data_IF_593659319511
#
_entry.id   IF_593659319511
#
_cell.length_a   1.000
_cell.length_b   1.000
_cell.length_c   1.000
_cell.angle_alpha   90.00
_cell.angle_beta   90.00
_cell.angle_gamma   90.00
#
_symmetry.space_group_name_H-M   'P 1'
#
loop_
_entity.id
_entity.type
_entity.pdbx_description
1 polymer ?
#
# COMPACT_ATOMS: atom_id res chain seq x y z
N UNK A 1 4.06 -0.45 29.88
CA UNK A 1 5.34 -1.06 29.45
C UNK A 1 6.26 0.46 29.49
N UNK A 2 7.66 0.61 30.19
CA UNK A 2 8.38 2.14 29.93
C UNK A 2 8.90 0.95 28.64
N UNK A 3 8.82 2.31 27.71
CA UNK A 3 9.54 2.38 26.36
C UNK A 3 11.19 2.15 27.02
N UNK A 4 11.96 1.63 26.29
CA UNK A 4 13.84 1.41 26.64
C UNK A 4 14.21 2.08 25.79
N UNK A 5 13.64 3.47 24.59
CA UNK A 5 13.91 4.33 23.85
C UNK A 5 13.93 5.47 24.39
N UNK A 6 14.75 6.78 24.03
CA UNK A 6 13.97 8.04 24.26
C UNK A 6 13.82 8.74 23.02
N UNK A 7 12.62 9.70 23.01
CA UNK A 7 12.18 10.44 22.51
C UNK A 7 13.52 11.08 21.22
N UNK A 8 13.17 10.98 19.91
CA UNK A 8 13.84 11.62 19.36
C UNK A 8 15.83 10.92 18.80
N UNK A 9 15.29 9.97 19.13
CA UNK A 9 16.56 8.69 19.25
C UNK A 9 16.94 8.10 17.71
N UNK A 10 18.35 8.95 16.97
CA UNK A 10 18.82 8.13 15.95
C UNK A 10 19.43 7.55 15.96
N UNK A 11 19.44 5.55 15.68
CA UNK A 11 19.92 4.70 15.57
C UNK A 11 21.01 3.96 13.94
N UNK A 12 21.87 3.78 14.16
CA UNK A 12 22.86 3.49 12.78
C UNK A 12 23.25 2.32 12.81
N UNK A 13 23.48 1.66 11.35
CA UNK A 13 23.12 -0.36 10.92
C UNK A 13 22.27 -0.68 10.49
N UNK A 14 22.10 -2.17 10.97
CA UNK A 14 21.14 -2.49 10.91
C UNK A 14 19.97 -3.00 11.64
N UNK A 15 18.92 -2.51 10.96
CA UNK A 15 17.38 -2.08 11.69
C UNK A 15 17.00 -3.56 12.56
N UNK A 16 17.40 -4.81 12.05
CA UNK A 16 16.96 -6.48 12.72
C UNK A 16 17.18 -6.18 13.92
N UNK A 17 18.65 -6.10 14.00
CA UNK A 17 19.44 -5.95 15.61
C UNK A 17 18.95 -5.33 16.44
N UNK A 18 19.00 -4.06 16.18
CA UNK A 18 18.56 -2.68 16.92
C UNK A 18 17.20 -3.00 17.07
N UNK A 19 16.07 -3.30 16.42
CA UNK A 19 14.44 -3.79 16.77
C UNK A 19 14.35 -4.60 17.80
N UNK A 20 15.43 -5.83 17.68
CA UNK A 20 15.27 -7.10 18.51
C UNK A 20 15.93 -6.39 19.92
N UNK A 21 16.58 -5.49 19.80
CA UNK A 21 16.39 -4.78 21.42
C UNK A 21 15.27 -3.99 22.01
N UNK A 22 14.21 -3.79 21.21
CA UNK A 22 13.10 -2.60 21.57
C UNK A 22 12.31 -3.45 21.97
N UNK A 23 11.80 -2.74 23.13
CA UNK A 23 10.42 -3.82 24.09
C UNK A 23 9.41 -4.00 23.14
N UNK A 24 8.81 -5.08 23.47
CA UNK A 24 7.22 -5.65 22.31
C UNK A 24 6.36 -4.13 22.85
N UNK A 25 5.33 -3.73 22.44
CA UNK A 25 4.27 -3.31 22.35
C UNK A 25 4.63 -1.31 22.99
N UNK A 26 5.78 -1.29 22.28
CA UNK A 26 5.86 0.31 22.88
C UNK A 26 6.24 1.43 21.55
N UNK A 27 5.95 0.84 20.49
CA UNK A 27 5.89 1.78 19.36
C UNK A 27 4.01 1.97 18.51
N UNK A 28 3.78 3.17 18.83
CA UNK A 28 2.91 3.44 18.04
C UNK A 28 1.85 3.58 16.86
N UNK A 29 3.49 4.15 16.44
CA UNK A 29 3.10 4.13 14.43
C UNK A 29 4.45 3.82 13.61
N UNK A 30 4.65 2.82 12.60
CA UNK A 30 5.74 2.53 12.02
C UNK A 30 5.46 3.38 10.81
N UNK A 31 6.33 3.35 9.84
CA UNK A 31 6.55 3.91 8.33
C UNK A 31 7.69 3.70 8.59
N UNK A 32 7.35 2.71 7.29
CA UNK A 32 9.02 2.31 6.28
C UNK A 32 8.76 2.18 5.06
N UNK A 33 9.62 2.36 4.01
CA UNK A 33 10.23 2.72 2.74
C UNK A 33 11.48 2.09 2.26
N UNK A 34 11.23 0.54 2.80
CA UNK A 34 12.26 -0.10 1.90
C UNK A 34 12.50 -0.12 0.76
N UNK A 35 13.90 -0.74 1.01
CA UNK A 35 14.09 -1.04 -1.02
C UNK A 35 13.47 -1.90 -1.85
N UNK A 36 13.17 -1.37 -2.96
CA UNK A 36 12.15 -1.99 -3.75
C UNK A 36 12.64 -3.26 -4.75
N UNK A 37 13.81 -3.80 -4.63
CA UNK A 37 14.62 -5.04 -5.33
C UNK A 37 14.51 -4.74 -6.58
N UNK A 38 14.17 -3.26 -6.98
CA UNK A 38 14.28 -2.65 -8.25
C UNK A 38 15.41 -3.14 -8.97
N UNK A 39 16.94 -4.28 -8.92
CA UNK A 39 17.90 -4.59 -9.53
C UNK A 39 18.45 -3.39 -9.84
N UNK A 40 18.23 -1.92 -9.24
CA UNK A 40 19.09 -1.32 -9.26
C UNK A 40 20.10 -0.75 -8.30
N UNK A 41 21.20 -0.77 -9.11
CA UNK A 41 22.33 -0.30 -7.36
C UNK A 41 21.98 1.54 -7.94
N UNK A 42 21.47 2.00 -6.44
CA UNK A 42 21.73 3.40 -6.27
C UNK A 42 23.37 3.95 -5.85
N UNK A 43 23.45 5.00 -6.34
CA UNK A 43 24.65 5.71 -5.98
C UNK A 43 24.34 7.25 -5.82
N UNK A 44 24.89 7.82 -4.53
CA UNK A 44 24.34 8.91 -3.85
C UNK A 44 24.70 10.08 -5.15
N UNK A 45 23.93 11.12 -5.06
CA UNK A 45 24.21 11.69 -6.42
C UNK A 45 25.85 12.76 -6.44
N UNK A 46 26.53 12.75 -7.20
CA UNK A 46 27.84 13.59 -6.77
C UNK A 46 28.04 14.56 -6.36
N UNK A 47 28.69 15.60 -5.18
CA UNK A 47 28.22 16.39 -4.69
C UNK A 47 27.52 16.52 -3.65
N UNK A 48 27.00 15.54 -3.65
CA UNK A 48 25.59 15.53 -1.86
C UNK A 48 26.67 14.99 -0.95
N UNK A 49 26.13 15.35 0.77
CA UNK A 49 26.92 14.99 1.79
C UNK A 49 26.96 13.25 1.89
N UNK A 50 25.85 12.68 1.10
CA UNK A 50 26.31 11.24 1.04
C UNK A 50 27.32 10.83 0.08
N UNK A 51 27.82 11.47 -1.11
CA UNK A 51 28.77 11.47 -2.19
C UNK A 51 29.49 10.11 -1.75
N UNK A 52 29.61 9.20 -2.68
CA UNK A 52 30.43 7.44 -2.26
C UNK A 52 29.46 6.48 -1.49
N UNK A 53 28.30 6.82 -1.12
CA UNK A 53 27.13 5.88 -0.40
C UNK A 53 26.76 4.84 -1.32
N UNK A 54 26.46 3.81 -1.75
CA UNK A 54 26.12 2.95 -2.42
C UNK A 54 25.07 2.14 -2.06
N UNK A 55 23.97 2.10 -2.07
CA UNK A 55 23.02 1.01 -1.49
C UNK A 55 22.45 0.06 -2.41
N UNK A 56 23.11 -1.16 -1.94
CA UNK A 56 22.58 -2.51 -2.72
C UNK A 56 21.17 -2.57 -2.68
N UNK A 57 20.54 -2.47 -4.19
CA UNK A 57 18.65 -2.86 -4.24
C UNK A 57 18.62 -4.57 -4.72
N UNK A 58 19.33 -5.18 -3.82
CA UNK A 58 19.15 -6.62 -4.81
C UNK A 58 19.56 -7.96 -3.29
N UNK A 59 19.44 -8.40 -3.56
CA UNK A 59 19.74 -9.98 -2.26
C UNK A 59 19.63 -10.62 -3.31
N UNK A 60 20.89 -11.55 -2.23
CA UNK A 60 21.37 -12.77 -2.93
C UNK A 60 20.60 -13.79 -1.53
N UNK A 61 21.03 -15.02 -1.82
CA UNK A 61 21.00 -15.98 -1.00
C UNK A 61 21.80 -16.21 0.02
N UNK A 62 23.13 -15.67 0.01
CA UNK A 62 24.20 -15.71 0.93
C UNK A 62 23.84 -14.16 1.64
N UNK A 63 23.08 -13.08 1.65
CA UNK A 63 22.53 -12.62 2.77
C UNK A 63 21.80 -13.02 3.83
N UNK A 64 21.03 -14.13 3.61
CA UNK A 64 20.21 -14.63 4.43
C UNK A 64 20.77 -15.47 5.47
N UNK A 65 20.91 -15.23 6.58
CA UNK A 65 20.67 -16.10 7.47
C UNK A 65 20.01 -16.91 7.87
N UNK A 66 20.83 -18.75 7.86
CA UNK A 66 20.01 -19.54 8.07
C UNK A 66 18.75 -20.11 9.01
N UNK A 67 19.59 -19.20 10.22
CA UNK A 67 18.50 -19.10 11.73
C UNK A 67 17.20 -18.31 11.17
N UNK A 68 17.25 -17.53 10.20
CA UNK A 68 15.88 -16.54 9.90
C UNK A 68 15.17 -17.66 9.01
N UNK A 69 15.55 -18.64 8.50
CA UNK A 69 14.54 -19.52 7.01
C UNK A 69 14.30 -20.84 8.51
N UNK A 70 14.59 -21.30 9.37
CA UNK A 70 14.60 -22.03 10.20
C UNK A 70 12.90 -21.38 11.26
N UNK A 71 13.54 -19.85 11.92
CA UNK A 71 12.28 -19.13 12.35
C UNK A 71 11.05 -19.17 11.11
N UNK A 72 11.27 -19.04 9.86
CA UNK A 72 9.96 -18.67 9.20
C UNK A 72 9.07 -20.27 8.74
N UNK A 73 10.34 -21.05 9.07
CA UNK A 73 9.50 -22.65 8.17
C UNK A 73 8.71 -23.32 9.35
N UNK A 74 9.69 -22.90 10.59
CA UNK A 74 8.76 -23.64 12.05
C UNK A 74 7.80 -22.84 12.50
N UNK A 75 7.78 -21.55 12.58
CA UNK A 75 6.60 -21.30 12.96
C UNK A 75 5.93 -19.70 12.52
N UNK A 76 6.09 -19.65 11.04
CA UNK A 76 5.31 -18.91 10.26
C UNK A 76 4.99 -19.41 9.32
N UNK A 77 3.99 -20.63 8.97
CA UNK A 77 3.63 -21.70 7.91
C UNK A 77 3.23 -20.38 6.65
N UNK A 78 2.17 -19.58 7.35
CA UNK A 78 1.71 -18.39 6.04
C UNK A 78 2.35 -17.72 5.30
N UNK A 79 3.33 -16.99 6.05
CA UNK A 79 4.91 -16.65 5.59
C UNK A 79 5.57 -16.99 4.81
N UNK A 80 6.04 -18.67 5.15
CA UNK A 80 7.00 -19.42 4.74
C UNK A 80 5.81 -19.46 3.24
N UNK A 81 4.78 -19.68 2.94
CA UNK A 81 3.97 -19.92 1.64
C UNK A 81 4.18 -18.73 1.07
N UNK A 82 4.38 -17.94 1.50
CA UNK A 82 4.23 -16.73 0.64
C UNK A 82 6.00 -16.31 -0.09
N UNK A 83 6.85 -16.79 0.83
CA UNK A 83 8.16 -16.66 0.30
C UNK A 83 8.56 -17.62 -0.54
N UNK A 84 7.75 -19.18 -0.80
CA UNK A 84 7.82 -20.12 -1.52
C UNK A 84 7.23 -19.57 -3.09
N UNK A 85 6.87 -19.07 -2.61
CA UNK A 85 5.89 -18.03 -3.78
C UNK A 85 6.17 -17.09 -4.86
N UNK A 86 7.88 -17.15 -4.10
CA UNK A 86 8.69 -16.16 -4.86
C UNK A 86 9.43 -16.62 -6.21
N UNK A 87 9.40 -15.90 -7.69
CA UNK A 87 9.74 -16.15 -8.80
C UNK A 87 10.88 -16.40 -9.13
N UNK A 88 12.22 -15.82 -7.94
CA UNK A 88 13.66 -15.63 -8.37
C UNK A 88 14.13 -15.98 -6.78
N UNK A 89 15.10 -15.98 -6.45
CA UNK A 89 16.19 -16.48 -5.68
C UNK A 89 16.43 -14.89 -5.24
N UNK A 90 16.32 -13.95 -6.02
CA UNK A 90 16.31 -12.40 -5.35
C UNK A 90 15.08 -12.08 -4.76
N UNK A 91 13.83 -12.08 -5.71
CA UNK A 91 12.97 -12.00 -4.39
C UNK A 91 12.35 -13.07 -3.66
N UNK A 92 12.63 -14.04 -3.33
CA UNK A 92 12.76 -14.74 -2.04
C UNK A 92 13.68 -14.40 -1.16
N UNK A 93 15.25 -14.18 -1.61
CA UNK A 93 16.13 -13.87 -0.71
C UNK A 93 15.68 -12.33 0.00
N UNK A 94 14.83 -11.31 -0.55
CA UNK A 94 13.91 -10.29 -0.30
C UNK A 94 12.91 -10.74 0.84
N UNK A 95 12.04 -11.18 0.02
CA UNK A 95 10.77 -11.33 1.12
C UNK A 95 11.34 -12.26 2.43
N UNK A 96 12.80 -12.94 2.48
CA UNK A 96 12.96 -13.48 3.48
C UNK A 96 13.85 -12.33 4.30
N UNK A 97 14.66 -11.01 3.72
CA UNK A 97 15.03 -10.06 4.88
C UNK A 97 14.16 -9.00 5.04
N UNK A 98 12.65 -9.29 4.03
CA UNK A 98 11.66 -8.44 5.01
C UNK A 98 10.81 -9.30 6.00
N UNK A 99 10.50 -10.38 5.81
CA UNK A 99 9.55 -11.70 6.46
C UNK A 99 10.36 -11.43 8.26
N UNK A 100 11.62 -11.11 8.18
CA UNK A 100 12.48 -11.21 9.79
C UNK A 100 11.94 -9.56 10.51
N UNK A 101 11.93 -9.27 9.94
CA UNK A 101 12.32 -7.16 10.13
C UNK A 101 10.63 -6.78 10.10
N UNK A 102 9.87 -7.49 9.64
CA UNK A 102 7.94 -7.19 9.25
C UNK A 102 7.63 -8.25 11.06
N UNK A 103 8.20 -9.48 11.34
CA UNK A 103 7.77 -9.78 12.42
C UNK A 103 8.79 -9.10 13.76
N UNK A 104 9.86 -8.47 13.94
CA UNK A 104 10.19 -7.57 14.98
C UNK A 104 8.88 -6.47 14.78
N UNK A 105 8.89 -5.32 13.68
CA UNK A 105 7.98 -4.28 13.44
C UNK A 105 6.73 -5.15 14.29
N UNK A 106 5.64 -5.74 13.55
CA UNK A 106 4.63 -7.06 14.89
C UNK A 106 4.91 -6.47 15.56
N UNK A 107 6.00 -7.29 16.56
CA UNK A 107 6.31 -7.34 17.53
C UNK A 107 6.40 -6.16 18.82
N UNK A 108 7.12 -5.13 18.38
CA UNK A 108 7.25 -3.82 18.77
C UNK A 108 6.11 -2.90 18.81
N UNK A 109 4.93 -3.23 17.70
CA UNK A 109 4.18 -2.42 17.45
C UNK A 109 2.77 -2.80 18.61
N UNK A 110 2.50 -1.45 19.49
CA UNK A 110 1.41 -1.73 20.20
C UNK A 110 -0.30 -2.17 19.68
N UNK A 111 -0.77 -2.76 20.50
CA UNK A 111 -2.21 -3.38 19.70
C UNK A 111 -2.92 -2.16 19.12
N UNK A 112 -2.75 -0.50 19.78
CA UNK A 112 -3.75 0.58 19.36
C UNK A 112 -3.02 1.02 18.28
N UNK A 113 -1.43 -0.10 17.57
CA UNK A 113 -0.66 1.14 16.52
C UNK A 113 -0.90 0.24 15.42
N UNK A 114 -0.26 1.45 14.50
CA UNK A 114 -0.44 0.87 13.09
C UNK A 114 0.85 1.34 12.38
N UNK A 115 0.87 0.68 11.00
CA UNK A 115 2.24 0.87 10.29
C UNK A 115 1.79 1.14 9.17
N UNK A 116 2.32 1.78 8.16
CA UNK A 116 2.43 1.98 6.73
C UNK A 116 3.42 1.68 5.56
N UNK A 117 3.56 0.58 4.98
CA UNK A 117 4.60 0.19 4.33
C UNK A 117 4.68 0.96 2.69
N UNK A 118 5.56 1.83 2.45
CA UNK A 118 5.51 2.14 0.77
C UNK A 118 6.08 1.01 0.44
N UNK A 119 5.97 0.83 -1.23
CA UNK A 119 6.36 -0.29 -2.03
C UNK A 119 6.01 0.32 -3.21
N UNK A 120 6.97 -0.24 -4.24
CA UNK A 120 6.40 0.06 -5.78
C UNK A 120 5.74 -1.04 -6.20
N UNK A 121 5.43 -1.35 -7.72
CA UNK A 121 4.64 -2.29 -8.29
C UNK A 121 5.23 -3.71 -8.24
N UNK A 122 6.88 -3.88 -7.82
CA UNK A 122 7.56 -4.57 -8.36
C UNK A 122 7.41 -5.44 -7.06
N UNK A 123 7.29 -5.13 -5.61
CA UNK A 123 7.30 -6.29 -4.90
C UNK A 123 6.16 -6.20 -4.21
N UNK A 124 5.27 -5.04 -4.45
CA UNK A 124 4.05 -4.63 -3.52
C UNK A 124 2.89 -6.01 -3.02
N UNK A 125 2.87 -7.03 -4.36
CA UNK A 125 1.93 -8.20 -3.81
C UNK A 125 2.64 -9.09 -3.20
N UNK A 126 3.68 -9.06 -2.96
CA UNK A 126 4.49 -9.98 -2.15
C UNK A 126 4.17 -9.42 -1.10
N UNK A 127 4.92 -8.25 -0.74
CA UNK A 127 4.86 -7.43 0.47
C UNK A 127 3.49 -7.31 1.26
N UNK A 128 2.34 -7.17 0.60
CA UNK A 128 1.29 -7.69 0.67
C UNK A 128 0.92 -8.95 1.67
N UNK A 129 0.62 -9.97 0.79
CA UNK A 129 0.81 -11.28 1.35
C UNK A 129 1.86 -11.47 2.84
N UNK A 130 3.26 -10.78 2.20
CA UNK A 130 3.48 -11.23 3.70
C UNK A 130 3.15 -10.31 4.99
N UNK A 131 2.84 -9.05 4.59
CA UNK A 131 1.90 -8.24 5.35
C UNK A 131 0.92 -9.18 6.22
N UNK A 132 -0.03 -9.70 5.68
CA UNK A 132 -1.27 -10.38 5.84
C UNK A 132 -0.72 -11.49 6.49
N UNK A 133 0.10 -12.14 6.44
CA UNK A 133 0.44 -13.53 7.00
C UNK A 133 1.51 -12.74 8.29
N UNK A 134 2.12 -11.97 8.40
CA UNK A 134 2.56 -11.07 9.94
C UNK A 134 1.31 -10.43 10.66
N UNK A 135 0.39 -9.42 10.11
CA UNK A 135 -0.21 -8.83 10.72
C UNK A 135 -1.95 -9.12 11.22
N UNK A 136 -2.17 -10.23 10.05
CA UNK A 136 -3.38 -10.97 9.30
C UNK A 136 -4.35 -9.84 8.56
N UNK A 137 -4.97 -10.64 7.73
CA UNK A 137 -5.63 -10.37 6.64
C UNK A 137 -6.61 -9.24 7.08
N UNK A 138 -7.53 -9.09 8.31
CA UNK A 138 -8.57 -8.57 8.94
C UNK A 138 -7.95 -7.07 9.58
N UNK A 139 -6.60 -6.79 9.89
CA UNK A 139 -6.05 -6.20 10.25
C UNK A 139 -5.60 -5.02 9.24
N UNK A 140 -5.69 -5.52 7.72
CA UNK A 140 -5.39 -4.64 6.79
C UNK A 140 -6.85 -3.00 6.67
N UNK A 141 -6.17 -2.31 6.40
CA UNK A 141 -7.08 -0.83 7.06
C UNK A 141 -7.26 0.13 5.35
N UNK A 142 -6.17 -0.08 4.25
CA UNK A 142 -6.40 0.54 3.16
C UNK A 142 -5.10 -0.21 2.19
N UNK A 143 -4.84 0.47 1.14
CA UNK A 143 -4.14 0.54 -0.05
C UNK A 143 -4.29 1.84 -0.20
N UNK A 144 -3.28 3.15 0.33
CA UNK A 144 -3.42 4.10 -0.20
C UNK A 144 -1.91 4.45 -1.75
N UNK A 145 -2.50 5.08 -3.03
CA UNK A 145 -2.28 5.27 -3.98
C UNK A 145 -1.01 6.36 -3.90
N UNK A 146 0.03 6.03 -3.80
CA UNK A 146 0.83 7.22 -4.11
C UNK A 146 1.33 7.98 -5.04
N UNK A 147 0.65 8.91 -5.40
CA UNK A 147 1.01 9.54 -7.13
C UNK A 147 2.05 10.25 -7.32
N UNK A 148 3.36 9.87 -7.91
CA UNK A 148 4.46 10.55 -7.84
C UNK A 148 4.44 11.68 -8.80
N UNK A 149 3.94 11.66 -10.03
CA UNK A 149 3.58 12.51 -11.29
C UNK A 149 2.56 12.67 -11.91
N UNK A 150 2.68 13.91 -12.43
CA UNK A 150 1.13 13.42 -13.71
C UNK A 150 1.49 12.38 -14.46
N UNK A 151 0.36 11.69 -15.08
CA UNK A 151 0.36 11.24 -16.45
C UNK A 151 0.99 12.11 -17.35
N UNK A 152 1.97 12.12 -18.43
CA UNK A 152 2.95 12.51 -19.45
C UNK A 152 2.22 11.95 -20.61
N UNK A 153 2.11 12.66 -21.35
CA UNK A 153 2.07 11.68 -22.89
C UNK A 153 3.56 11.27 -23.41
N UNK A 154 4.82 11.36 -23.10
CA UNK A 154 6.00 10.74 -23.31
C UNK A 154 6.20 9.40 -22.58
N UNK A 155 5.39 8.83 -22.40
CA UNK A 155 5.83 7.59 -21.87
C UNK A 155 6.13 6.48 -23.00
N UNK A 156 7.08 5.80 -22.86
CA UNK A 156 7.32 4.75 -23.91
C UNK A 156 6.77 3.70 -23.77
N UNK A 157 6.32 2.95 -22.60
CA UNK A 157 5.45 2.13 -21.99
C UNK A 157 4.36 2.84 -22.61
N UNK A 158 3.17 1.01 -22.52
CA UNK A 158 1.65 1.66 -23.50
C UNK A 158 1.18 2.17 -22.24
N UNK A 159 1.46 1.43 -20.69
CA UNK A 159 0.71 2.82 -19.52
C UNK A 159 2.20 3.05 -18.87
N UNK A 160 1.47 4.39 -18.08
CA UNK A 160 2.78 4.54 -17.43
C UNK A 160 2.44 4.17 -15.67
N UNK A 161 3.59 4.46 -15.14
CA UNK A 161 4.02 3.59 -14.35
C UNK A 161 3.66 4.85 -12.88
N UNK A 162 2.98 5.72 -12.90
CA UNK A 162 2.98 7.32 -12.04
C UNK A 162 2.62 6.70 -10.53
N UNK A 163 2.65 5.69 -9.98
CA UNK A 163 2.51 5.56 -8.18
C UNK A 163 2.85 4.53 -7.90
N UNK A 164 2.92 4.81 -6.80
CA UNK A 164 3.28 3.46 -5.53
C UNK A 164 2.42 3.06 -4.95
N UNK A 165 2.39 2.28 -3.75
CA UNK A 165 1.36 1.60 -2.81
C UNK A 165 1.64 2.15 -1.06
N UNK A 166 0.76 2.86 -0.21
CA UNK A 166 1.23 2.32 0.89
C UNK A 166 0.24 1.36 1.11
N UNK A 167 0.50 0.61 2.07
CA UNK A 167 -0.07 -0.43 2.70
C UNK A 167 -0.26 -0.37 3.96
N UNK A 168 -1.50 0.31 4.42
CA UNK A 168 -1.86 0.29 5.82
C UNK A 168 -2.57 -0.84 6.31
N UNK A 169 -1.98 -1.08 7.50
CA UNK A 169 -2.26 -1.84 8.55
C UNK A 169 -1.81 -1.49 10.01
N UNK A 170 -2.99 -2.23 10.90
CA UNK A 170 -3.51 -2.04 12.42
C UNK A 170 -3.01 -2.86 12.65
N UNK A 171 -1.80 -2.90 13.93
CA UNK A 171 -1.54 -4.20 14.76
C UNK A 171 -2.83 -4.50 15.00
N UNK A 172 -3.97 -4.56 15.66
CA UNK A 172 -4.81 -4.98 15.92
C UNK A 172 -6.68 -4.00 15.35
N UNK A 173 -7.02 -4.06 14.52
CA UNK A 173 -8.15 -3.18 13.78
C UNK A 173 -9.19 -2.66 14.69
N UNK A 174 -9.48 -3.84 15.54
CA UNK A 174 -11.01 -2.82 16.67
C UNK A 174 -9.97 -2.62 17.64
N UNK A 175 -8.78 -2.21 18.01
CA UNK A 175 -8.43 -0.76 18.69
C UNK A 175 -7.68 -0.12 18.25
N UNK A 176 -7.08 -0.13 16.90
CA UNK A 176 -6.38 1.25 16.24
C UNK A 176 -6.44 2.49 16.64
N UNK A 177 -6.12 3.68 16.70
CA UNK A 177 -6.12 4.24 17.25
C UNK A 177 -5.71 5.64 15.90
N UNK A 178 -6.97 5.39 14.80
CA UNK A 178 -6.59 6.10 13.63
C UNK A 178 -6.67 7.56 13.86
N UNK A 179 -4.96 7.74 13.44
CA UNK A 179 -4.59 8.86 13.06
C UNK A 179 -5.46 10.08 12.30
N UNK A 180 -6.65 10.08 12.50
CA UNK A 180 -7.35 10.77 11.33
C UNK A 180 -6.79 12.62 11.13
N UNK A 181 -6.20 12.95 10.17
CA UNK A 181 -6.15 14.02 9.52
C UNK A 181 -7.40 14.88 9.28
N UNK A 182 -7.93 15.71 9.91
CA UNK A 182 -8.94 16.41 9.83
C UNK A 182 -8.32 17.72 9.16
N UNK A 183 -9.00 18.10 8.52
CA UNK A 183 -8.55 20.13 8.04
C UNK A 183 -9.91 20.50 7.61
N UNK A 184 -10.06 21.71 8.46
CA UNK A 184 -11.54 22.26 8.52
C UNK A 184 -11.53 22.35 6.89
N UNK A 185 -12.54 22.08 6.30
CA UNK A 185 -13.12 22.38 4.83
C UNK A 185 -13.52 24.40 4.73
N UNK A 186 -13.06 25.06 4.13
CA UNK A 186 -13.86 26.40 3.95
C UNK A 186 -14.96 26.08 3.64
N UNK A 187 -15.44 27.18 4.49
CA UNK A 187 -16.93 27.43 4.62
C UNK A 187 -17.89 27.41 2.97
N UNK A 188 -16.69 28.20 1.86
CA UNK A 188 -17.27 28.55 0.30
C UNK A 188 -16.91 26.88 -0.06
N UNK A 189 -16.47 25.87 -0.02
CA UNK A 189 -15.90 24.98 -0.93
C UNK A 189 -16.99 23.90 -0.13
N UNK A 190 -17.33 24.05 1.19
CA UNK A 190 -18.59 23.43 1.94
C UNK A 190 -19.67 23.58 1.65
N UNK A 191 -20.08 25.29 1.38
CA UNK A 191 -21.06 25.48 0.70
C UNK A 191 -21.19 24.90 -0.79
N UNK A 192 -20.88 24.81 -1.34
CA UNK A 192 -20.70 24.38 -2.94
C UNK A 192 -21.03 23.06 -2.70
N UNK A 193 -19.89 22.08 -2.15
CA UNK A 193 -20.24 20.58 -2.40
C UNK A 193 -21.25 19.96 -1.52
N UNK A 194 -22.28 20.77 -0.31
CA UNK A 194 -22.92 19.99 0.22
C UNK A 194 -24.18 21.50 0.69
N UNK A 195 -24.80 21.92 0.04
CA UNK A 195 -25.58 23.08 -0.36
C UNK A 195 -26.90 23.14 0.83
N UNK A 196 -27.22 21.87 0.97
CA UNK A 196 -28.50 21.85 1.87
C UNK A 196 -27.86 21.07 3.04
N UNK A 197 -29.07 21.55 4.22
CA UNK A 197 -28.41 21.46 5.77
C UNK A 197 -30.26 20.81 6.15
N UNK A 198 -30.12 19.58 6.59
CA UNK A 198 -31.33 18.49 7.47
C UNK A 198 -31.76 19.56 8.41
N UNK A 199 -33.02 19.83 8.69
CA UNK A 199 -32.91 21.14 10.25
C UNK A 199 -33.03 20.27 11.47
N UNK A 200 -33.49 18.89 11.22
CA UNK A 200 -33.38 18.33 12.77
C UNK A 200 -32.33 17.76 13.34
N UNK A 201 -31.47 17.52 12.37
CA UNK A 201 -29.65 17.08 12.56
C UNK A 201 -28.69 18.01 12.46
N UNK A 202 -29.07 19.36 11.56
CA UNK A 202 -27.82 19.89 11.35
C UNK A 202 -27.22 19.52 10.08
N UNK A 203 -27.09 18.02 9.75
CA UNK A 203 -26.17 17.21 8.89
C UNK A 203 -26.75 18.58 7.22
N UNK A 204 -25.63 18.36 7.42
CA UNK A 204 -25.21 19.37 5.60
C UNK A 204 -25.36 17.66 4.63
N UNK A 205 -25.94 17.75 3.15
CA UNK A 205 -26.20 17.34 2.11
C UNK A 205 -25.98 17.60 0.90
N UNK A 206 -25.75 16.89 0.11
CA UNK A 206 -26.08 17.37 -1.29
C UNK A 206 -27.07 16.20 -1.70
N UNK A 207 -27.84 16.85 -3.10
CA UNK A 207 -28.64 15.98 -3.74
C UNK A 207 -27.54 15.14 -4.74
N UNK A 208 -27.46 14.21 -4.78
CA UNK A 208 -26.61 12.87 -6.28
C UNK A 208 -28.05 12.99 -6.97
N UNK A 209 -27.97 13.39 -8.55
CA UNK A 209 -28.93 12.69 -9.62
C UNK A 209 -28.62 11.34 -9.23
N UNK A 210 -29.67 10.59 -9.22
CA UNK A 210 -29.72 9.42 -8.90
C UNK A 210 -29.64 8.51 -10.29
N UNK A 211 -29.89 9.61 -11.32
CA UNK A 211 -29.29 9.46 -12.79
C UNK A 211 -28.04 9.46 -13.09
N UNK A 212 -27.08 9.61 -12.24
CA UNK A 212 -25.59 9.59 -12.71
C UNK A 212 -25.80 8.63 -14.19
N UNK A 213 -25.16 9.90 -15.51
CA UNK A 213 -25.13 9.18 -16.43
C UNK A 213 -23.77 9.10 -16.63
N UNK A 214 -23.44 7.49 -15.73
CA UNK A 214 -22.26 7.15 -16.16
C UNK A 214 -22.21 6.39 -17.34
N UNK A 215 -22.97 6.12 -18.42
CA UNK A 215 -23.62 5.74 -19.62
C UNK A 215 -24.52 6.26 -20.82
N UNK A 216 -24.81 8.08 -20.65
CA UNK A 216 -26.01 7.99 -21.62
C UNK A 216 -24.65 8.98 -22.83
N UNK A 217 -23.73 9.35 -22.59
CA UNK A 217 -22.87 9.38 -24.09
C UNK A 217 -22.81 8.82 -25.27
N UNK A 218 -23.36 7.19 -24.63
CA UNK A 218 -23.12 6.17 -26.45
C UNK A 218 -24.73 5.99 -26.01
N UNK A 219 -25.77 6.30 -25.68
CA UNK A 219 -27.10 6.12 -25.55
C UNK A 219 -27.29 6.20 -27.49
N UNK A 220 -28.05 5.55 -28.02
CA UNK A 220 -28.60 5.83 -29.57
C UNK A 220 -27.39 5.33 -30.29
N UNK A 221 -25.66 4.60 -29.62
CA UNK A 221 -24.89 4.70 -30.60
C UNK A 221 -24.83 3.27 -31.07
N UNK A 222 -24.85 3.01 -32.55
CA UNK A 222 -25.24 1.82 -33.25
C UNK A 222 -23.73 1.30 -33.48
N UNK A 223 -23.89 0.48 -32.95
CA UNK A 223 -22.30 -0.77 -33.30
C UNK A 223 -22.84 -1.82 -33.77
N UNK A 224 -21.18 -2.52 -34.34
CA UNK A 224 -21.51 -3.97 -35.01
C UNK A 224 -20.73 -4.95 -34.18
N UNK A 225 -21.40 -6.00 -34.02
CA UNK A 225 -20.91 -7.23 -32.80
C UNK A 225 -21.02 -8.29 -34.15
N UNK A 226 -20.07 -8.74 -34.59
CA UNK A 226 -19.87 -9.75 -35.22
C UNK A 226 -20.90 -9.26 -36.93
N UNK A 227 -21.92 -10.30 -37.19
CA UNK A 227 -22.83 -9.73 -38.19
C UNK A 227 -24.03 -8.91 -37.62
N UNK A 228 -24.35 -8.90 -36.54
CA UNK A 228 -25.33 -8.41 -35.81
C UNK A 228 -24.79 -6.66 -35.73
N UNK A 229 -26.15 -5.51 -35.83
CA UNK A 229 -26.06 -4.47 -35.73
C UNK A 229 -27.29 -4.07 -33.94
N UNK A 230 -26.14 -3.54 -33.21
CA UNK A 230 -27.09 -3.24 -31.76
C UNK A 230 -26.63 -1.87 -31.07
N UNK A 231 -27.92 -1.37 -31.32
CA UNK A 231 -28.30 0.04 -30.47
C UNK A 231 -28.93 -0.12 -28.73
N UNK A 232 -28.41 0.48 -28.13
CA UNK A 232 -28.38 0.77 -26.52
C UNK A 232 -29.14 1.91 -26.17
N UNK A 233 -30.30 1.74 -25.40
CA UNK A 233 -30.58 3.05 -24.87
C UNK A 233 -29.87 3.29 -23.56
N UNK A 234 -29.17 2.66 -23.24
CA UNK A 234 -28.62 3.25 -21.90
C UNK A 234 -26.53 2.32 -21.96
N UNK A 235 -25.91 2.90 -22.57
CA UNK A 235 -24.54 2.37 -22.99
C UNK A 235 -24.12 1.18 -22.93
N UNK A 236 -23.09 0.57 -22.13
CA UNK A 236 -22.73 -0.64 -22.27
C UNK A 236 -23.69 -1.62 -21.81
N UNK A 237 -24.81 -1.63 -21.15
CA UNK A 237 -26.02 -2.76 -21.44
C UNK A 237 -26.51 -3.29 -22.69
N UNK A 238 -26.32 -4.12 -22.85
CA UNK A 238 -27.36 -5.04 -23.96
C UNK A 238 -27.97 -6.28 -23.34
N UNK A 239 -29.00 -6.22 -23.99
CA UNK A 239 -30.37 -7.36 -23.47
C UNK A 239 -30.69 -8.06 -25.14
N UNK A 240 -31.37 -9.07 -24.69
CA UNK A 240 -31.73 -9.55 -26.20
C UNK A 240 -32.69 -8.76 -27.08
N UNK A 241 -33.38 -7.59 -26.28
CA UNK A 241 -33.86 -6.81 -27.05
C UNK A 241 -33.53 -5.81 -28.08
N UNK A 242 -31.96 -5.49 -27.63
CA UNK A 242 -31.13 -4.71 -27.93
C UNK A 242 -30.19 -5.60 -29.02
N UNK A 243 -30.65 -6.46 -29.56
CA UNK A 243 -29.66 -7.08 -30.90
C UNK A 243 -31.17 -7.04 -32.41
N UNK A 244 -30.78 -6.38 -33.14
CA UNK A 244 -31.82 -6.86 -34.56
C UNK A 244 -31.36 -8.28 -34.86
#
# INVERSE_FOLDING_TARGET
>A
MTINIKPKTIFTGDNLPIMRGINSESIDLIYLDPPFNSKTNYAAPIGSKAAGAEFKDTWTLSDVDNAWLDLIETKYPALNRVIHAAMTNSDKSYLIYMAVRLLEMERILKDTGSIYLHCDPTMSHYLKLAMDAVFGKENFLADITWKRYAAHSLSKSAVDTISDHLLYYAKDNTRVMANRVTSQLDTEKLNKKFPYVETETGRRFQHVALEQNSNRSSAGEVSKIGDKTVTSDIGWRWNQTTFD
#
